data_IF_915220639379
#
_entry.id   IF_915220639379
#
_cell.length_a   1.000
_cell.length_b   1.000
_cell.length_c   1.000
_cell.angle_alpha   90.00
_cell.angle_beta   90.00
_cell.angle_gamma   90.00
#
_symmetry.space_group_name_H-M   'P 1'
#
loop_
_entity.id
_entity.type
_entity.pdbx_description
1 polymer ?
#
# COMPACT_ATOMS: atom_id res chain seq x y z
N UNK A 1 23.21 2.33 46.35
CA UNK A 1 21.85 2.55 45.63
C UNK A 1 22.06 1.58 44.40
N UNK A 2 21.87 -0.19 44.51
CA UNK A 2 22.83 -0.93 43.84
C UNK A 2 21.94 -1.24 42.45
N UNK A 3 22.91 -0.97 41.65
CA UNK A 3 22.80 -1.35 40.47
C UNK A 3 22.55 -2.90 40.01
N UNK A 4 21.36 -3.19 39.85
CA UNK A 4 20.86 -4.51 38.94
C UNK A 4 21.93 -4.83 37.67
N UNK A 5 22.40 -6.34 38.49
CA UNK A 5 22.83 -7.23 37.49
C UNK A 5 23.20 -7.15 35.84
N UNK A 6 23.89 -6.57 35.19
CA UNK A 6 23.46 -7.27 33.64
C UNK A 6 23.03 -8.41 33.65
N UNK A 7 22.98 -9.62 34.40
CA UNK A 7 22.47 -10.85 34.39
C UNK A 7 21.23 -10.77 34.27
N UNK A 8 20.72 -10.06 35.18
CA UNK A 8 18.93 -10.17 35.42
C UNK A 8 18.35 -9.35 34.26
N UNK A 9 19.04 -8.36 33.99
CA UNK A 9 18.90 -7.51 32.20
C UNK A 9 18.66 -8.58 31.80
N UNK A 10 20.08 -9.24 31.10
CA UNK A 10 19.84 -10.00 30.10
C UNK A 10 18.61 -11.62 29.84
N UNK A 11 18.52 -11.66 31.36
CA UNK A 11 17.52 -12.80 31.61
C UNK A 11 15.63 -12.20 31.44
N UNK A 12 15.65 -11.29 31.87
CA UNK A 12 14.18 -10.63 31.73
C UNK A 12 13.56 -10.12 30.35
N UNK A 13 14.94 -9.43 29.63
CA UNK A 13 14.61 -8.42 28.70
C UNK A 13 14.61 -10.01 27.32
N UNK A 14 15.93 -10.62 27.12
CA UNK A 14 16.35 -11.34 26.33
C UNK A 14 14.93 -12.98 26.08
N UNK A 15 14.31 -13.36 27.31
CA UNK A 15 13.09 -14.23 27.98
C UNK A 15 11.93 -13.41 27.08
N UNK A 16 11.73 -12.08 27.39
CA UNK A 16 10.63 -11.47 26.92
C UNK A 16 10.00 -11.19 25.70
N UNK A 17 11.43 -11.01 24.81
CA UNK A 17 11.59 -10.78 23.67
C UNK A 17 11.19 -11.56 22.52
N UNK A 18 12.06 -13.02 23.02
CA UNK A 18 11.73 -14.34 22.45
C UNK A 18 10.15 -14.90 22.81
N UNK A 19 9.63 -15.00 23.97
CA UNK A 19 8.03 -15.03 24.40
C UNK A 19 6.97 -14.07 23.56
N UNK A 20 7.50 -12.65 23.52
CA UNK A 20 6.56 -12.12 22.51
C UNK A 20 6.72 -12.42 20.72
N UNK A 21 8.22 -12.58 20.69
CA UNK A 21 8.03 -13.25 18.94
C UNK A 21 7.57 -14.70 18.39
N UNK A 22 8.03 -15.50 19.59
CA UNK A 22 6.84 -16.73 19.75
C UNK A 22 5.68 -16.71 19.55
N UNK A 23 4.90 -15.34 20.52
CA UNK A 23 3.61 -15.48 20.55
C UNK A 23 3.19 -14.62 19.15
N UNK A 24 3.91 -13.97 18.49
CA UNK A 24 3.54 -13.16 17.38
C UNK A 24 3.40 -13.95 16.29
N UNK A 25 4.63 -15.37 16.10
CA UNK A 25 4.50 -16.25 15.44
C UNK A 25 3.14 -17.40 15.55
N UNK A 26 2.54 -17.86 16.60
CA UNK A 26 2.14 -18.34 16.95
C UNK A 26 0.15 -17.87 16.68
N UNK A 27 0.28 -16.47 16.89
CA UNK A 27 -0.81 -15.67 16.97
C UNK A 27 -1.27 -15.89 14.92
N UNK A 28 -0.28 -15.60 14.50
CA UNK A 28 -0.26 -15.54 12.91
C UNK A 28 -0.47 -16.93 12.12
N UNK A 29 0.08 -17.96 12.68
CA UNK A 29 -0.21 -19.69 12.59
C UNK A 29 -1.85 -19.84 12.49
N UNK A 30 -2.30 -19.14 13.89
CA UNK A 30 -3.75 -19.52 14.16
C UNK A 30 -4.85 -18.82 13.76
N UNK A 31 -4.06 -17.50 12.92
CA UNK A 31 -5.03 -16.75 12.31
C UNK A 31 -5.01 -17.33 11.00
N UNK A 32 -4.08 -17.73 10.29
CA UNK A 32 -4.33 -18.50 9.07
C UNK A 32 -4.56 -19.32 9.00
N UNK A 33 -4.52 -20.80 9.78
CA UNK A 33 -5.54 -21.61 10.29
C UNK A 33 -7.18 -21.52 10.26
N UNK A 34 -7.22 -20.49 11.28
CA UNK A 34 -8.67 -20.09 10.93
C UNK A 34 -9.03 -19.47 10.07
N UNK A 35 -8.52 -18.62 9.27
CA UNK A 35 -9.00 -18.42 7.24
C UNK A 35 -8.93 -19.72 6.73
N UNK A 36 -8.02 -20.42 7.00
CA UNK A 36 -8.31 -21.56 6.26
C UNK A 36 -9.60 -22.65 6.75
N UNK A 37 -9.91 -22.60 7.64
CA UNK A 37 -11.12 -23.52 8.27
C UNK A 37 -12.31 -22.80 7.72
N UNK A 38 -12.04 -21.33 7.82
CA UNK A 38 -13.74 -20.55 7.23
C UNK A 38 -13.64 -20.65 6.09
N UNK A 39 -12.42 -21.07 4.73
CA UNK A 39 -12.51 -20.74 3.28
C UNK A 39 -13.60 -22.10 2.79
N UNK A 40 -12.92 -23.66 3.98
CA UNK A 40 -12.89 -24.71 3.68
C UNK A 40 -14.47 -25.02 3.79
N UNK A 41 -14.61 -24.24 5.02
CA UNK A 41 -16.03 -24.20 5.37
C UNK A 41 -17.32 -23.95 4.23
N UNK A 42 -16.38 -22.45 4.04
CA UNK A 42 -17.35 -21.78 2.92
C UNK A 42 -17.74 -22.65 1.67
N UNK A 43 -16.77 -22.99 1.44
CA UNK A 43 -16.55 -23.73 0.20
C UNK A 43 -17.70 -25.05 0.12
N UNK A 44 -17.35 -25.47 0.67
CA UNK A 44 -18.55 -27.04 1.39
C UNK A 44 -19.49 -26.16 1.64
N UNK A 45 -20.32 -25.62 2.31
CA UNK A 45 -21.59 -24.68 2.69
C UNK A 45 -22.06 -24.05 1.65
N UNK A 46 -21.09 -23.56 0.45
CA UNK A 46 -22.11 -23.09 -0.66
C UNK A 46 -21.99 -24.20 -1.82
N UNK A 47 -21.25 -25.46 -1.86
CA UNK A 47 -21.32 -26.13 -3.01
C UNK A 47 -23.05 -27.09 -2.59
N UNK A 48 -23.14 -27.21 -1.14
CA UNK A 48 -24.18 -27.90 -0.39
C UNK A 48 -25.87 -26.78 -0.74
N UNK A 49 -25.48 -25.33 -0.26
CA UNK A 49 -26.43 -24.33 -1.03
C UNK A 49 -26.83 -24.36 -2.22
N UNK A 50 -25.88 -24.74 -3.03
CA UNK A 50 -26.49 -24.91 -4.64
C UNK A 50 -26.52 -25.80 -5.06
N UNK A 51 -26.61 -26.86 -4.57
CA UNK A 51 -27.39 -28.34 -5.26
C UNK A 51 -28.70 -28.17 -4.26
N UNK A 52 -28.44 -27.70 -3.12
CA UNK A 52 -30.39 -27.95 -2.55
C UNK A 52 -31.04 -26.80 -3.65
N UNK A 53 -30.59 -25.64 -3.84
CA UNK A 53 -31.04 -24.51 -4.41
C UNK A 53 -31.43 -25.39 -6.08
N UNK A 54 -30.87 -25.95 -6.80
CA UNK A 54 -31.10 -27.29 -8.03
C UNK A 54 -31.91 -27.97 -7.47
N UNK A 55 -31.94 -28.60 -6.73
CA UNK A 55 -32.99 -29.76 -6.20
C UNK A 55 -34.29 -28.77 -6.20
N UNK A 56 -34.57 -27.98 -5.28
CA UNK A 56 -35.64 -27.03 -5.28
C UNK A 56 -36.52 -26.29 -6.31
N UNK A 57 -35.21 -26.42 -7.28
CA UNK A 57 -35.99 -25.56 -8.85
C UNK A 57 -35.83 -24.44 -8.68
N UNK A 58 -35.50 -23.95 -8.34
CA UNK A 58 -34.72 -22.17 -7.83
C UNK A 58 -33.76 -22.11 -8.78
N UNK A 59 -34.02 -21.41 -10.17
CA UNK A 59 -33.43 -20.76 -10.84
C UNK A 59 -31.72 -20.11 -10.10
N UNK A 60 -30.80 -20.67 -10.72
CA UNK A 60 -29.46 -19.25 -10.47
C UNK A 60 -30.17 -18.06 -10.63
N UNK A 61 -30.38 -17.22 -9.36
CA UNK A 61 -30.84 -15.70 -10.07
C UNK A 61 -29.49 -14.84 -10.39
N UNK A 62 -29.05 -15.44 -11.24
CA UNK A 62 -27.77 -14.77 -12.04
C UNK A 62 -28.32 -13.25 -11.80
N UNK A 63 -29.02 -12.61 -11.39
CA UNK A 63 -29.59 -11.62 -10.55
C UNK A 63 -28.35 -11.26 -9.82
N UNK A 64 -26.73 -10.84 -10.69
CA UNK A 64 -26.01 -9.80 -10.02
C UNK A 64 -26.94 -8.63 -9.87
N UNK A 65 -27.29 -7.99 -9.21
CA UNK A 65 -27.84 -6.56 -8.23
C UNK A 65 -26.65 -5.75 -9.35
N UNK A 66 -26.51 -5.48 -10.30
CA UNK A 66 -26.37 -4.02 -10.75
C UNK A 66 -25.93 -3.23 -9.86
N UNK A 67 -25.39 -3.22 -9.28
CA UNK A 67 -24.63 -1.48 -8.57
C UNK A 67 -24.57 -1.03 -9.84
N UNK A 68 -25.20 -0.16 -9.79
CA UNK A 68 -24.72 0.93 -10.69
C UNK A 68 -23.50 1.60 -10.48
N UNK A 69 -22.53 1.10 -11.04
CA UNK A 69 -21.56 2.17 -11.23
C UNK A 69 -22.07 2.67 -12.82
N UNK A 70 -21.80 3.94 -12.44
CA UNK A 70 -22.36 5.15 -13.61
C UNK A 70 -21.95 4.45 -15.18
N UNK A 71 -22.51 3.70 -15.73
CA UNK A 71 -21.88 3.43 -17.36
C UNK A 71 -21.69 4.49 -18.06
N UNK A 72 -20.51 4.94 -18.23
CA UNK A 72 -19.58 5.72 -19.38
C UNK A 72 -20.46 5.78 -20.48
N UNK A 73 -21.40 6.80 -21.17
CA UNK A 73 -21.95 6.79 -22.24
C UNK A 73 -21.97 6.24 -23.51
N UNK A 74 -20.08 5.87 -23.57
CA UNK A 74 -19.49 4.62 -24.19
C UNK A 74 -19.78 3.38 -24.38
N UNK A 75 -19.54 2.77 -23.11
CA UNK A 75 -19.76 1.56 -22.69
C UNK A 75 -21.37 1.32 -22.49
N UNK A 76 -22.10 2.01 -22.42
CA UNK A 76 -23.86 1.69 -22.79
C UNK A 76 -24.09 1.47 -24.04
N UNK A 77 -23.50 2.46 -24.84
CA UNK A 77 -23.39 2.33 -26.49
C UNK A 77 -23.41 1.01 -26.83
N UNK A 78 -21.54 0.31 -26.67
CA UNK A 78 -21.45 -0.54 -26.84
C UNK A 78 -21.98 -1.80 -26.04
N UNK A 79 -22.78 -1.86 -24.68
CA UNK A 79 -23.18 -2.68 -24.01
C UNK A 79 -24.63 -2.87 -25.43
N UNK A 80 -25.27 -1.69 -25.56
CA UNK A 80 -26.67 -1.52 -25.91
C UNK A 80 -26.72 -2.22 -27.78
N UNK A 81 -25.70 -1.99 -27.83
CA UNK A 81 -25.07 -2.52 -29.70
C UNK A 81 -25.08 -4.09 -29.91
N UNK A 82 -24.19 -4.72 -28.55
CA UNK A 82 -23.10 -5.76 -28.71
C UNK A 82 -24.57 -6.96 -28.01
N UNK A 83 -25.68 -6.47 -27.36
CA UNK A 83 -26.75 -7.16 -26.81
C UNK A 83 -28.06 -6.73 -27.16
N UNK A 84 -28.08 -6.67 -27.98
CA UNK A 84 -29.07 -5.84 -29.14
C UNK A 84 -29.81 -7.38 -29.57
N UNK A 85 -30.97 -7.31 -29.06
CA UNK A 85 -32.47 -8.67 -30.08
C UNK A 85 -31.82 -9.29 -31.43
N UNK A 86 -31.26 -10.51 -32.04
CA UNK A 86 -31.40 -10.70 -33.32
C UNK A 86 -32.58 -10.41 -33.90
N UNK A 87 -32.29 -9.72 -35.18
CA UNK A 87 -32.78 -9.62 -36.29
C UNK A 87 -34.03 -10.53 -36.62
N UNK A 88 -35.22 -10.36 -37.52
CA UNK A 88 -35.98 -11.42 -37.78
C UNK A 88 -35.47 -11.83 -39.02
N UNK A 89 -35.17 -10.69 -39.60
CA UNK A 89 -34.64 -11.47 -40.85
C UNK A 89 -33.38 -11.60 -41.09
N UNK A 90 -32.53 -12.23 -42.31
CA UNK A 90 -30.69 -12.29 -42.78
C UNK A 90 -30.49 -10.77 -42.77
N UNK A 91 -31.24 -9.91 -43.81
CA UNK A 91 -30.94 -8.56 -43.53
C UNK A 91 -30.86 -7.53 -42.12
N UNK A 92 -31.75 -8.11 -41.48
CA UNK A 92 -31.90 -7.05 -39.65
C UNK A 92 -30.40 -7.38 -38.92
N UNK A 93 -30.24 -8.79 -39.16
CA UNK A 93 -29.13 -9.78 -38.22
C UNK A 93 -28.10 -9.01 -38.83
N UNK A 94 -27.71 -8.76 -40.06
CA UNK A 94 -26.66 -8.46 -40.82
C UNK A 94 -26.26 -6.71 -40.76
N UNK A 95 -27.54 -6.29 -40.42
CA UNK A 95 -26.90 -4.88 -39.96
C UNK A 95 -26.75 -4.32 -38.38
N UNK A 96 -27.72 -5.62 -37.58
CA UNK A 96 -27.19 -5.69 -36.15
C UNK A 96 -26.27 -6.22 -36.00
N UNK A 97 -25.28 -7.10 -36.62
CA UNK A 97 -24.27 -7.41 -36.64
C UNK A 97 -22.97 -6.32 -36.79
N UNK A 98 -23.43 -5.55 -38.15
CA UNK A 98 -22.47 -4.40 -38.69
C UNK A 98 -22.20 -3.15 -37.53
N UNK A 99 -23.49 -2.95 -37.36
CA UNK A 99 -23.60 -2.00 -35.73
C UNK A 99 -22.42 -2.36 -34.07
N UNK A 100 -22.65 -3.94 -34.17
CA UNK A 100 -21.67 -4.50 -33.15
C UNK A 100 -20.79 -4.30 -33.20
N UNK A 101 -20.38 -4.57 -34.41
CA UNK A 101 -18.97 -4.66 -35.16
C UNK A 101 -18.34 -3.22 -34.98
N UNK A 102 -19.69 -1.96 -35.46
CA UNK A 102 -18.65 -0.70 -35.31
C UNK A 102 -18.53 -0.29 -33.89
N UNK A 103 -19.87 -0.35 -33.18
CA UNK A 103 -19.70 -0.03 -31.61
C UNK A 103 -18.34 -0.62 -30.83
N UNK A 104 -18.16 -1.92 -31.06
CA UNK A 104 -16.50 -2.41 -30.82
C UNK A 104 -15.21 -1.92 -31.03
N UNK A 105 -15.36 -1.40 -32.53
CA UNK A 105 -14.69 -0.80 -32.67
C UNK A 105 -14.28 0.54 -32.35
N UNK A 106 -15.06 1.48 -32.34
CA UNK A 106 -15.03 2.79 -31.82
C UNK A 106 -15.05 2.83 -30.64
N UNK A 107 -15.18 1.79 -29.50
CA UNK A 107 -14.82 1.61 -28.10
C UNK A 107 -13.59 1.55 -27.72
N UNK A 108 -12.78 0.67 -28.82
CA UNK A 108 -11.63 -0.02 -29.09
C UNK A 108 -10.75 1.42 -29.03
N UNK A 109 -10.91 2.25 -28.94
CA UNK A 109 -10.18 3.94 -29.14
C UNK A 109 -10.46 4.68 -27.75
N UNK A 110 -11.29 4.17 -26.80
CA UNK A 110 -11.61 4.69 -25.28
C UNK A 110 -10.78 4.03 -24.51
N UNK A 111 -10.29 5.26 -23.74
CA UNK A 111 -9.15 4.65 -22.64
C UNK A 111 -10.38 4.94 -21.39
N UNK A 112 -10.62 3.28 -20.89
CA UNK A 112 -11.80 3.34 -19.97
C UNK A 112 -11.24 3.38 -18.48
N UNK A 113 -11.06 4.38 -18.00
CA UNK A 113 -10.47 4.57 -17.01
C UNK A 113 -8.51 4.08 -16.89
N UNK A 114 -8.02 4.64 -15.91
CA UNK A 114 -6.15 4.26 -15.86
C UNK A 114 -7.01 3.30 -15.19
N UNK A 115 -6.07 1.99 -15.76
CA UNK A 115 -5.23 1.50 -14.76
C UNK A 115 -4.48 2.35 -13.29
N UNK A 116 -4.80 2.36 -12.19
CA UNK A 116 -4.23 3.20 -11.77
C UNK A 116 -2.88 2.45 -11.76
N UNK A 117 -1.88 2.88 -12.30
CA UNK A 117 -1.06 2.31 -13.13
C UNK A 117 -0.49 1.37 -11.37
N UNK A 118 -0.12 0.52 -11.06
CA UNK A 118 0.55 0.02 -10.14
C UNK A 118 2.17 0.86 -10.61
N UNK A 119 1.98 1.41 -9.56
CA UNK A 119 2.92 2.44 -9.41
C UNK A 119 4.39 1.65 -9.69
N UNK A 120 4.94 0.70 -11.08
CA UNK A 120 6.10 0.61 -11.55
C UNK A 120 6.87 2.13 -11.25
N UNK A 121 7.57 2.32 -10.35
CA UNK A 121 7.67 3.72 -10.05
C UNK A 121 8.39 4.12 -10.95
N UNK A 122 7.94 4.50 -12.19
CA UNK A 122 8.84 5.22 -13.05
C UNK A 122 9.56 6.48 -12.31
N UNK A 123 10.89 6.62 -12.33
CA UNK A 123 11.62 7.40 -12.26
C UNK A 123 10.42 8.48 -12.64
N UNK A 124 10.24 9.32 -12.34
CA UNK A 124 9.93 11.02 -12.45
C UNK A 124 11.33 11.89 -11.65
N UNK A 125 11.95 11.56 -12.83
CA UNK A 125 13.24 12.45 -12.55
C UNK A 125 12.66 13.87 -13.07
N UNK A 126 12.09 14.93 -12.23
CA UNK A 126 11.41 16.18 -12.84
C UNK A 126 10.13 15.77 -12.93
N UNK A 127 9.25 15.45 -12.41
CA UNK A 127 7.87 16.43 -12.04
C UNK A 127 8.23 17.71 -12.26
N UNK A 128 7.72 18.64 -13.51
CA UNK A 128 7.75 20.51 -13.37
C UNK A 128 6.58 20.71 -12.20
N UNK A 129 7.11 21.62 -11.67
CA UNK A 129 6.75 22.30 -10.32
C UNK A 129 5.37 23.21 -10.93
N UNK A 130 4.62 22.93 -10.69
CA UNK A 130 2.96 23.99 -10.51
C UNK A 130 3.82 25.38 -9.85
N UNK A 131 3.89 26.10 -10.56
CA UNK A 131 4.01 27.95 -10.30
C UNK A 131 4.14 27.93 -9.15
N UNK A 132 5.05 28.76 -8.19
CA UNK A 132 5.67 29.30 -7.88
C UNK A 132 4.83 29.58 -6.06
N UNK A 133 5.49 28.65 -5.46
CA UNK A 133 4.88 28.76 -4.15
C UNK A 133 5.86 30.02 -2.90
N UNK A 134 4.69 30.92 -1.95
CA UNK A 134 5.06 31.70 -1.66
C UNK A 134 5.98 31.23 -0.40
N UNK A 135 7.25 31.95 -0.48
CA UNK A 135 8.35 31.60 0.69
C UNK A 135 7.81 31.25 2.25
N UNK A 136 6.77 31.75 2.30
CA UNK A 136 6.09 31.58 3.76
C UNK A 136 5.23 29.79 4.40
N UNK A 137 4.53 29.64 2.62
CA UNK A 137 4.05 28.53 2.61
C UNK A 137 4.92 27.31 3.20
N UNK A 138 6.54 27.26 2.55
CA UNK A 138 7.19 26.15 2.32
C UNK A 138 7.99 25.85 3.77
N UNK A 139 8.51 26.87 4.43
CA UNK A 139 8.91 27.12 5.85
C UNK A 139 7.90 26.24 6.74
N UNK A 140 6.89 27.57 6.06
CA UNK A 140 5.43 26.38 7.56
C UNK A 140 5.59 25.09 7.10
N UNK A 141 5.38 24.06 6.10
CA UNK A 141 4.90 22.97 5.61
C UNK A 141 6.54 22.01 6.13
N UNK A 142 7.83 22.63 6.12
CA UNK A 142 8.89 22.10 7.04
C UNK A 142 8.98 22.18 8.50
N UNK A 143 7.87 22.81 9.15
CA UNK A 143 8.00 23.19 10.17
C UNK A 143 6.67 22.16 11.33
N UNK A 144 5.98 21.91 10.19
CA UNK A 144 4.73 20.34 10.53
C UNK A 144 5.42 19.18 10.51
N UNK A 145 6.50 19.37 9.21
CA UNK A 145 7.22 18.46 9.20
C UNK A 145 8.20 17.62 10.22
N UNK A 146 8.73 18.78 10.51
CA UNK A 146 9.66 18.59 12.04
C UNK A 146 8.64 18.15 13.23
N UNK A 147 7.78 18.64 13.67
CA UNK A 147 7.14 18.29 14.86
C UNK A 147 6.36 17.16 14.31
N UNK A 148 5.69 16.48 12.97
CA UNK A 148 5.42 15.04 12.76
C UNK A 148 6.62 13.92 13.39
N UNK A 149 7.52 14.48 12.98
CA UNK A 149 8.61 13.41 12.92
C UNK A 149 9.33 13.21 14.53
N UNK A 150 8.78 14.18 15.77
CA UNK A 150 9.13 14.05 17.20
C UNK A 150 7.91 13.81 17.67
N UNK A 151 5.99 14.06 17.47
CA UNK A 151 5.33 14.11 18.16
C UNK A 151 4.77 12.54 17.65
N UNK A 152 4.98 12.31 16.72
CA UNK A 152 3.94 11.42 16.05
C UNK A 152 4.25 9.94 16.71
N UNK A 153 3.53 8.83 16.69
CA UNK A 153 4.37 7.51 17.50
C UNK A 153 4.48 6.80 15.84
N UNK A 154 4.37 7.09 15.02
CA UNK A 154 4.13 6.34 13.65
C UNK A 154 3.90 7.25 12.59
N UNK A 155 4.90 8.36 12.39
CA UNK A 155 5.14 9.39 11.28
C UNK A 155 4.92 8.79 9.80
N UNK A 156 4.35 9.27 8.97
CA UNK A 156 4.74 9.61 7.77
C UNK A 156 5.92 10.35 6.60
N UNK A 157 6.65 10.83 7.27
CA UNK A 157 7.62 11.66 6.72
C UNK A 157 8.84 10.94 7.38
N UNK A 158 9.70 10.75 6.38
CA UNK A 158 11.29 10.29 7.20
C UNK A 158 11.93 11.41 7.21
N UNK A 159 12.40 11.06 8.33
CA UNK A 159 13.48 12.62 9.18
C UNK A 159 14.82 12.17 9.13
N UNK A 160 15.28 11.16 8.50
CA UNK A 160 17.10 11.45 7.36
C UNK A 160 16.28 12.38 5.80
N UNK A 161 15.36 12.15 5.47
CA UNK A 161 15.25 13.12 4.13
C UNK A 161 14.96 14.58 4.43
N UNK A 162 14.11 14.42 6.06
CA UNK A 162 14.09 15.83 6.03
C UNK A 162 15.08 16.41 6.48
N UNK A 163 15.86 16.34 7.34
CA UNK A 163 17.43 16.37 7.92
C UNK A 163 18.67 16.39 6.60
N UNK A 164 18.52 16.28 4.86
CA UNK A 164 19.33 16.43 4.29
C UNK A 164 18.91 17.42 3.68
N UNK A 165 19.59 18.51 3.70
CA UNK A 165 19.41 20.23 3.28
C UNK A 165 20.01 19.48 1.74
N UNK A 166 20.70 18.82 1.53
CA UNK A 166 21.07 18.70 -0.02
C UNK A 166 20.17 17.60 -1.11
N UNK A 167 18.78 17.63 -0.72
CA UNK A 167 17.70 17.24 -1.44
C UNK A 167 16.80 18.25 -1.44
N UNK A 168 15.91 18.48 -2.86
CA UNK A 168 14.55 19.52 -2.88
C UNK A 168 13.73 19.23 -1.74
N UNK A 169 13.21 20.46 -1.41
CA UNK A 169 11.95 20.35 -0.17
C UNK A 169 11.35 19.50 -0.63
N UNK A 170 10.70 19.67 -1.82
CA UNK A 170 9.73 18.66 -1.74
C UNK A 170 9.80 17.10 -1.07
N UNK A 171 10.85 16.73 -1.46
CA UNK A 171 11.64 15.14 -1.09
C UNK A 171 11.96 15.32 0.03
N UNK A 172 12.11 16.38 1.09
CA UNK A 172 12.29 16.38 2.29
C UNK A 172 11.37 16.05 3.02
N UNK A 173 10.29 16.58 3.01
CA UNK A 173 8.72 16.68 3.08
C UNK A 173 8.04 15.99 3.07
N UNK A 174 8.40 14.94 1.72
CA UNK A 174 7.61 14.35 2.06
C UNK A 174 6.78 12.71 2.41
N UNK A 175 5.31 13.14 2.24
CA UNK A 175 5.03 12.15 3.24
C UNK A 175 4.00 10.60 2.50
N UNK A 176 4.46 9.95 3.14
CA UNK A 176 4.08 8.42 2.49
C UNK A 176 2.76 8.43 3.00
N UNK A 177 2.13 7.19 1.93
CA UNK A 177 0.61 6.98 2.09
C UNK A 177 0.07 6.30 3.74
N UNK A 178 1.60 5.14 3.69
CA UNK A 178 1.33 4.88 5.36
C UNK A 178 2.35 5.11 5.93
N UNK A 179 2.49 4.48 7.27
CA UNK A 179 3.80 4.70 8.35
C UNK A 179 4.41 3.14 7.60
N UNK A 180 3.67 2.73 7.05
CA UNK A 180 4.66 1.05 6.68
C UNK A 180 5.23 0.98 5.44
N UNK A 181 4.83 2.21 4.39
CA UNK A 181 5.46 2.57 3.25
C UNK A 181 7.04 3.28 3.82
N UNK A 182 6.73 4.27 4.76
CA UNK A 182 7.92 4.92 5.23
C UNK A 182 9.07 4.01 6.03
N UNK A 183 8.37 3.30 6.63
CA UNK A 183 9.29 1.97 6.93
C UNK A 183 10.01 1.18 6.12
N UNK A 184 9.50 0.92 5.00
CA UNK A 184 10.30 0.08 3.75
C UNK A 184 11.01 1.09 2.68
N UNK A 185 10.67 2.35 3.07
CA UNK A 185 11.69 3.56 2.72
C UNK A 185 12.85 3.45 3.04
N UNK A 186 12.70 3.32 4.53
CA UNK A 186 13.66 3.92 5.59
C UNK A 186 14.99 2.56 5.36
N UNK A 187 13.79 1.08 5.25
CA UNK A 187 15.20 0.16 5.02
C UNK A 187 15.59 0.00 3.97
N UNK A 188 14.72 0.61 2.44
CA UNK A 188 15.38 0.57 1.12
C UNK A 188 16.90 1.48 0.70
N UNK A 189 16.43 2.70 1.35
CA UNK A 189 17.47 4.04 0.74
C UNK A 189 18.46 4.37 1.98
N UNK A 190 17.87 4.06 2.92
CA UNK A 190 19.16 4.37 4.51
C UNK A 190 19.52 3.43 4.71
N UNK A 191 19.06 2.41 5.32
CA UNK A 191 19.51 0.91 6.30
C UNK A 191 20.38 0.17 4.81
N UNK A 192 20.13 -0.08 3.67
CA UNK A 192 20.47 -0.72 2.95
C UNK A 192 22.25 -0.02 2.29
N UNK A 193 22.09 0.70 2.12
CA UNK A 193 23.16 2.00 1.51
C UNK A 193 24.13 2.03 2.78
N UNK A 194 23.70 1.94 4.12
CA UNK A 194 25.28 2.22 4.79
C UNK A 194 26.11 1.70 4.01
N UNK A 195 27.20 2.81 3.43
CA UNK A 195 28.73 2.18 3.52
C UNK A 195 29.51 2.32 4.80
N UNK A 196 30.10 1.28 5.18
CA UNK A 196 30.90 1.02 6.13
C UNK A 196 32.05 2.13 6.44
N UNK A 197 31.93 3.32 6.05
CA UNK A 197 32.89 4.61 5.72
C UNK A 197 32.28 5.65 6.02
N UNK A 198 31.40 5.77 5.96
CA UNK A 198 30.34 7.36 6.15
C UNK A 198 29.94 7.34 7.35
N UNK A 199 30.56 8.59 8.31
CA UNK A 199 29.86 8.86 9.41
C UNK A 199 28.55 8.94 9.55
N UNK A 200 27.51 8.09 10.15
CA UNK A 200 25.99 8.11 9.92
C UNK A 200 25.73 9.00 11.42
N UNK A 201 24.82 9.86 10.69
CA UNK A 201 24.03 10.86 11.72
C UNK A 201 22.86 11.23 11.55
N UNK A 202 22.19 11.53 12.61
CA UNK A 202 20.72 12.25 12.38
C UNK A 202 20.91 13.51 12.63
N UNK A 203 20.61 14.45 11.46
CA UNK A 203 21.09 16.01 11.42
C UNK A 203 19.95 16.81 11.64
N UNK A 204 18.75 16.09 12.12
CA UNK A 204 18.03 16.96 12.94
C UNK A 204 18.36 16.89 14.80
N UNK A 205 18.62 15.93 15.17
CA UNK A 205 19.04 15.59 16.36
C UNK A 205 20.56 15.83 16.66
N UNK A 206 20.92 16.29 15.69
CA UNK A 206 22.56 16.24 15.66
C UNK A 206 23.25 15.57 16.38
N UNK A 207 23.22 14.31 16.47
CA UNK A 207 23.98 13.00 16.93
C UNK A 207 24.73 12.17 16.41
N UNK A 208 25.84 11.93 16.16
CA UNK A 208 26.69 10.98 15.85
C UNK A 208 25.59 9.74 16.17
N UNK A 209 25.68 8.70 15.09
CA UNK A 209 25.32 7.08 15.05
C UNK A 209 26.30 6.07 14.89
N UNK A 210 26.71 5.41 15.75
CA UNK A 210 28.13 4.12 15.56
C UNK A 210 27.98 3.31 14.86
N UNK A 211 26.62 3.09 14.38
CA UNK A 211 26.47 1.85 13.55
C UNK A 211 24.74 1.67 12.73
N UNK A 212 24.55 0.99 12.11
CA UNK A 212 23.08 0.40 11.71
C UNK A 212 22.23 0.38 12.95
N UNK A 213 22.89 -0.66 13.84
CA UNK A 213 21.69 -0.54 15.15
C UNK A 213 21.39 0.23 15.98
N UNK A 214 22.40 1.60 16.13
CA UNK A 214 22.28 2.36 16.75
C UNK A 214 21.00 3.16 15.81
N UNK A 215 21.05 3.38 14.57
CA UNK A 215 20.55 4.17 14.19
C UNK A 215 18.79 3.88 13.17
N UNK A 216 18.90 2.37 13.77
CA UNK A 216 17.36 1.86 13.53
C UNK A 216 16.83 1.76 15.29
N UNK A 217 17.76 1.98 16.05
CA UNK A 217 16.95 2.28 17.74
C UNK A 217 16.89 3.85 17.79
N UNK A 218 17.43 4.68 17.64
CA UNK A 218 17.25 6.20 17.22
C UNK A 218 15.95 6.34 16.50
N UNK A 219 15.91 5.68 15.02
CA UNK A 219 14.89 6.34 14.23
C UNK A 219 13.53 5.45 14.88
N UNK A 220 13.61 4.37 15.53
CA UNK A 220 12.31 4.02 16.54
C UNK A 220 12.17 4.80 17.82
N UNK A 221 13.18 5.09 18.68
CA UNK A 221 13.08 5.67 19.73
C UNK A 221 12.41 7.48 19.76
N UNK A 222 13.51 7.91 18.90
CA UNK A 222 13.39 9.53 19.02
C UNK A 222 12.37 10.24 17.60
N UNK A 223 12.07 8.74 16.72
CA UNK A 223 11.32 9.50 15.47
C UNK A 223 9.94 8.32 15.27
N UNK A 224 9.84 7.66 15.97
CA UNK A 224 8.73 6.19 15.85
C UNK A 224 8.73 5.65 14.56
N UNK A 225 10.21 6.04 14.09
CA UNK A 225 10.20 4.84 12.20
C UNK A 225 10.70 3.67 12.71
N UNK A 226 9.98 2.77 12.64
CA UNK A 226 10.41 1.46 12.62
C UNK A 226 11.08 0.66 11.28
N UNK A 227 12.14 0.03 11.44
CA UNK A 227 12.64 -0.83 10.31
C UNK A 227 11.99 -2.44 10.21
N UNK A 228 11.78 -2.29 8.72
CA UNK A 228 11.03 -3.85 8.37
C UNK A 228 11.82 -5.29 8.85
N UNK A 229 10.87 -5.76 9.33
CA UNK A 229 11.68 -7.06 10.58
C UNK A 229 12.25 -7.87 9.76
N UNK A 230 12.18 -8.16 8.28
CA UNK A 230 12.98 -8.99 7.83
C UNK A 230 12.95 -8.93 5.96
N UNK A 231 14.12 -7.74 5.78
CA UNK A 231 14.66 -7.52 4.43
C UNK A 231 15.80 -6.67 4.69
N UNK A 232 17.13 -7.49 4.08
CA UNK A 232 18.53 -6.80 3.83
C UNK A 232 19.22 -7.92 4.86
N UNK A 233 19.32 -9.23 4.40
CA UNK A 233 20.68 -9.62 4.87
C UNK A 233 21.81 -9.30 3.46
#
# INVERSE_FOLDING_TARGET
MGYASIATFLKHYLSRRITVDTQAVERQRRRHALLKDVKEQWEFEQLVRDVERQLAGLETNDDLELVHDIMLPAQKKLCDSVLSKPGATIEEEVARRNCAIYAVTLYCGIEEGGMSPIRKGGRSRNAALPAKSQPGHEQELLELAKVSVYKEKRPRVCFLCLGNEGLPLAQRIYAFSTPGDLSKHFGRKHLKNIQTRRDLSCKLCMVPLVDKTHLQRHAEEIHGTVSPRHSYT
#
